data_IF_953021400599
#
_entry.id   IF_953021400599
#
_cell.length_a   1.000
_cell.length_b   1.000
_cell.length_c   1.000
_cell.angle_alpha   90.00
_cell.angle_beta   90.00
_cell.angle_gamma   90.00
#
_symmetry.space_group_name_H-M   'P 1'
#
loop_
_entity.id
_entity.type
_entity.pdbx_description
1 polymer ?
#
# COMPACT_ATOMS: atom_id res chain seq x y z
N UNK A 1 -36.97 22.56 52.89
CA UNK A 1 -35.92 23.54 52.24
C UNK A 1 -34.27 22.54 52.31
N UNK A 2 -34.34 21.25 53.39
CA UNK A 2 -32.98 20.53 52.87
C UNK A 2 -33.19 19.44 51.88
N UNK A 3 -34.43 19.33 51.22
CA UNK A 3 -34.88 18.21 50.31
C UNK A 3 -34.50 19.08 49.01
N UNK A 4 -34.74 20.19 48.54
CA UNK A 4 -34.44 20.86 47.64
C UNK A 4 -32.73 21.40 47.29
N UNK A 5 -32.26 20.95 48.27
CA UNK A 5 -30.36 21.53 48.31
C UNK A 5 -30.35 19.91 47.79
N UNK A 6 -30.56 18.92 48.62
CA UNK A 6 -29.93 17.83 48.34
C UNK A 6 -30.60 16.97 46.98
N UNK A 7 -31.81 17.59 46.23
CA UNK A 7 -31.99 17.08 44.98
C UNK A 7 -31.43 18.06 43.89
N UNK A 8 -30.80 19.36 44.48
CA UNK A 8 -30.23 20.16 43.17
C UNK A 8 -28.57 19.08 43.35
N UNK A 9 -28.22 18.90 44.32
CA UNK A 9 -26.80 18.25 44.40
C UNK A 9 -27.00 16.74 43.26
N UNK A 10 -28.21 16.54 43.57
CA UNK A 10 -28.13 14.62 42.99
C UNK A 10 -27.92 15.09 41.41
N UNK A 11 -29.50 16.11 41.03
CA UNK A 11 -28.94 16.74 39.94
C UNK A 11 -27.80 16.92 39.29
N UNK A 12 -26.83 17.81 39.74
CA UNK A 12 -25.34 18.05 39.45
C UNK A 12 -24.44 17.17 39.30
N UNK A 13 -24.70 16.08 40.09
CA UNK A 13 -23.53 14.61 40.34
C UNK A 13 -23.85 14.10 38.99
N UNK A 14 -25.72 13.78 38.66
CA UNK A 14 -25.84 12.67 37.37
C UNK A 14 -25.40 13.45 36.22
N UNK A 15 -25.74 14.89 35.93
CA UNK A 15 -24.98 15.45 34.56
C UNK A 15 -23.54 15.51 34.66
N UNK A 16 -22.87 15.52 35.58
CA UNK A 16 -21.49 15.34 35.95
C UNK A 16 -21.37 13.84 35.29
N UNK A 17 -21.67 13.11 35.95
CA UNK A 17 -21.38 11.64 35.55
C UNK A 17 -21.84 11.44 33.96
N UNK A 18 -22.91 12.12 33.49
CA UNK A 18 -23.57 11.89 32.02
C UNK A 18 -22.13 12.45 31.20
N UNK A 19 -21.80 13.52 31.61
CA UNK A 19 -21.03 14.22 30.89
C UNK A 19 -19.15 13.59 30.87
N UNK A 20 -18.88 13.31 32.21
CA UNK A 20 -17.87 12.36 32.04
C UNK A 20 -17.81 10.80 30.98
N UNK A 21 -19.48 10.06 31.28
CA UNK A 21 -19.58 9.25 30.36
C UNK A 21 -19.50 9.57 28.76
N UNK A 22 -20.19 10.17 28.76
CA UNK A 22 -20.28 11.09 26.81
C UNK A 22 -18.52 11.37 26.67
N UNK A 23 -17.42 11.91 27.53
CA UNK A 23 -16.37 12.38 27.28
C UNK A 23 -15.32 10.82 26.60
N UNK A 24 -15.63 9.77 27.45
CA UNK A 24 -15.15 8.46 27.88
C UNK A 24 -15.15 7.73 26.38
N UNK A 25 -16.78 7.64 26.59
CA UNK A 25 -17.32 7.32 24.93
C UNK A 25 -16.83 7.85 23.39
N UNK A 26 -16.83 9.35 23.50
CA UNK A 26 -15.68 9.75 22.90
C UNK A 26 -14.65 9.55 21.99
N UNK A 27 -13.66 9.16 22.92
CA UNK A 27 -12.23 9.15 23.46
C UNK A 27 -12.26 8.00 22.84
N UNK A 28 -13.47 6.44 22.77
CA UNK A 28 -13.42 5.79 22.94
C UNK A 28 -13.37 5.34 21.02
N UNK A 29 -14.35 6.28 20.78
CA UNK A 29 -14.71 5.89 18.98
C UNK A 29 -13.86 6.52 18.89
N UNK A 30 -13.58 7.63 19.08
CA UNK A 30 -12.23 8.09 18.20
C UNK A 30 -10.97 7.16 18.15
N UNK A 31 -10.44 6.57 19.11
CA UNK A 31 -9.26 5.21 18.96
C UNK A 31 -10.28 4.32 17.92
N UNK A 32 -11.12 3.94 18.05
CA UNK A 32 -11.37 2.59 17.59
C UNK A 32 -11.62 3.31 16.02
N UNK A 33 -12.19 4.16 15.44
CA UNK A 33 -12.41 4.90 14.23
C UNK A 33 -10.23 5.08 13.58
N UNK A 34 -9.33 5.56 14.58
CA UNK A 34 -8.38 5.74 14.10
C UNK A 34 -7.42 4.29 13.75
N UNK A 35 -7.75 3.27 14.40
CA UNK A 35 -7.07 2.09 14.44
C UNK A 35 -7.78 1.22 12.80
N UNK A 36 -8.98 1.40 12.83
CA UNK A 36 -9.63 1.03 11.82
C UNK A 36 -9.13 1.68 10.14
N UNK A 37 -8.86 3.02 10.68
CA UNK A 37 -7.89 3.73 9.65
C UNK A 37 -6.40 3.17 9.17
N UNK A 38 -5.88 3.07 9.84
CA UNK A 38 -4.62 2.46 10.51
C UNK A 38 -4.64 0.92 9.40
N UNK A 39 -5.48 -0.01 9.55
CA UNK A 39 -5.45 -1.56 9.40
C UNK A 39 -5.98 -1.33 7.95
N UNK A 40 -6.59 -0.60 7.47
CA UNK A 40 -6.81 0.09 5.87
C UNK A 40 -5.74 -0.16 5.29
N UNK A 41 -4.97 1.05 5.98
CA UNK A 41 -3.54 1.59 5.23
C UNK A 41 -2.43 0.21 5.37
N UNK A 42 -2.60 -0.10 6.26
CA UNK A 42 -1.76 -1.09 5.97
C UNK A 42 -1.66 -2.50 5.66
N UNK A 43 -2.97 -3.21 5.10
CA UNK A 43 -3.68 -3.62 4.45
C UNK A 43 -3.19 -3.03 2.60
N UNK A 44 -3.77 -1.78 2.63
CA UNK A 44 -3.01 -1.31 1.09
C UNK A 44 -1.51 -1.28 1.35
N UNK A 45 -0.72 -1.21 1.83
CA UNK A 45 0.74 -1.22 1.98
C UNK A 45 1.43 -2.86 1.61
N UNK A 46 0.67 -3.67 2.19
CA UNK A 46 1.00 -5.60 2.09
C UNK A 46 0.18 -5.78 0.47
N UNK A 47 -0.68 -5.40 -0.01
CA UNK A 47 -1.08 -5.15 -1.35
C UNK A 47 -0.08 -4.79 -2.24
N UNK A 48 0.25 -3.65 -2.32
CA UNK A 48 1.64 -3.08 -2.78
C UNK A 48 2.94 -3.55 -2.57
N UNK A 49 3.20 -4.09 -1.51
CA UNK A 49 4.60 -5.02 -1.72
C UNK A 49 3.90 -6.26 -2.63
N UNK A 50 2.87 -7.08 -2.12
CA UNK A 50 2.60 -8.43 -2.68
C UNK A 50 2.60 -7.93 -4.51
N UNK A 51 2.43 -7.55 -5.06
CA UNK A 51 2.02 -6.47 -6.62
C UNK A 51 3.57 -5.75 -6.66
N UNK A 52 4.28 -5.40 -5.88
CA UNK A 52 5.30 -5.37 -6.25
C UNK A 52 6.36 -6.25 -6.59
N UNK A 53 6.38 -7.24 -5.51
CA UNK A 53 7.35 -8.53 -5.17
C UNK A 53 6.78 -9.52 -6.21
N UNK A 54 5.51 -9.93 -7.18
CA UNK A 54 5.21 -10.19 -8.08
C UNK A 54 6.15 -9.69 -9.40
N UNK A 55 5.88 -8.78 -9.77
CA UNK A 55 6.89 -7.87 -10.50
C UNK A 55 8.21 -8.15 -10.53
N UNK A 56 8.60 -8.31 -9.33
CA UNK A 56 10.08 -8.39 -9.11
C UNK A 56 10.53 -10.02 -9.44
N UNK A 57 9.53 -10.61 -9.20
CA UNK A 57 10.07 -12.52 -9.32
C UNK A 57 9.98 -12.48 -10.42
N UNK A 58 8.75 -12.16 -11.85
CA UNK A 58 8.91 -11.88 -12.97
C UNK A 58 10.18 -11.09 -13.59
N UNK A 59 10.51 -10.28 -13.06
CA UNK A 59 11.68 -9.38 -13.28
C UNK A 59 13.29 -10.52 -13.51
N UNK A 60 13.25 -11.18 -12.22
CA UNK A 60 14.14 -11.56 -12.12
C UNK A 60 14.53 -13.55 -12.54
N UNK A 61 12.98 -13.59 -12.73
CA UNK A 61 12.98 -14.77 -13.81
C UNK A 61 13.23 -14.63 -15.46
N UNK A 62 13.64 -13.25 -15.76
CA UNK A 62 13.99 -12.95 -17.07
C UNK A 62 15.51 -12.85 -17.36
N UNK A 63 15.87 -13.34 -18.54
CA UNK A 63 16.85 -13.67 -18.79
C UNK A 63 17.84 -12.01 -19.41
N UNK A 64 16.93 -11.78 -20.35
CA UNK A 64 16.90 -10.05 -21.16
C UNK A 64 16.06 -9.05 -20.92
N UNK A 65 15.96 -7.99 -21.29
CA UNK A 65 15.25 -6.72 -21.78
C UNK A 65 14.12 -7.69 -22.31
N UNK A 66 14.24 -8.22 -23.40
CA UNK A 66 13.30 -8.62 -24.45
C UNK A 66 11.95 -10.01 -23.63
N UNK A 67 13.08 -10.94 -22.86
CA UNK A 67 12.36 -11.90 -22.22
C UNK A 67 11.19 -11.47 -20.82
N UNK A 68 11.94 -10.12 -20.25
CA UNK A 68 11.24 -9.75 -19.43
C UNK A 68 9.94 -9.49 -19.72
N UNK A 69 10.05 -8.49 -20.82
CA UNK A 69 8.41 -7.92 -21.52
C UNK A 69 7.85 -9.31 -22.11
N UNK A 70 8.48 -10.27 -22.64
CA UNK A 70 7.35 -11.26 -22.92
C UNK A 70 6.92 -11.94 -21.90
N UNK A 71 7.74 -12.16 -20.57
CA UNK A 71 7.20 -12.37 -19.61
C UNK A 71 5.84 -12.02 -18.79
N UNK A 72 5.91 -10.51 -19.28
CA UNK A 72 5.49 -9.54 -18.25
C UNK A 72 4.07 -9.92 -18.98
N UNK A 73 3.70 -9.97 -20.22
CA UNK A 73 3.13 -10.02 -21.76
C UNK A 73 2.15 -11.01 -21.59
N UNK A 74 3.05 -12.52 -21.06
CA UNK A 74 2.39 -13.28 -20.92
C UNK A 74 1.61 -13.60 -19.50
N UNK A 75 2.04 -13.57 -18.38
CA UNK A 75 1.51 -13.35 -16.94
C UNK A 75 0.95 -12.16 -16.63
N UNK A 76 0.50 -11.34 -17.39
CA UNK A 76 -0.29 -9.69 -16.75
C UNK A 76 -1.22 -9.57 -17.94
N UNK A 77 -2.40 -8.91 -17.63
CA UNK A 77 -3.13 -8.47 -18.04
C UNK A 77 -3.43 -7.22 -18.68
N UNK A 78 -3.76 -6.62 -19.80
CA UNK A 78 -3.60 -5.24 -20.57
C UNK A 78 -1.81 -4.49 -19.97
N UNK A 79 -0.66 -5.70 -20.76
CA UNK A 79 0.13 -4.96 -20.57
C UNK A 79 0.52 -3.99 -21.72
N UNK A 80 1.20 -2.48 -21.30
CA UNK A 80 1.55 -1.74 -22.51
C UNK A 80 2.98 -1.62 -22.17
N UNK A 81 3.80 -1.90 -23.45
CA UNK A 81 5.16 -1.82 -23.33
C UNK A 81 5.91 -0.57 -23.92
N UNK A 82 6.36 0.42 -23.84
CA UNK A 82 6.95 1.56 -24.37
C UNK A 82 8.43 1.64 -24.48
N UNK A 83 9.15 0.87 -25.43
CA UNK A 83 10.57 1.06 -25.22
C UNK A 83 11.00 0.47 -24.09
N UNK A 84 11.34 0.59 -22.79
CA UNK A 84 11.90 -0.43 -21.56
C UNK A 84 10.48 -0.15 -20.67
N UNK A 85 9.87 0.61 -20.61
CA UNK A 85 8.67 0.62 -19.91
C UNK A 85 7.53 -0.36 -20.26
N UNK A 86 7.21 -1.08 -19.35
CA UNK A 86 6.09 -1.75 -18.98
C UNK A 86 5.14 -1.70 -18.11
N UNK A 87 3.90 -1.63 -18.27
CA UNK A 87 2.81 -0.54 -17.97
C UNK A 87 1.39 -1.62 -18.05
N UNK A 88 1.10 -1.88 -16.79
CA UNK A 88 -0.60 -2.84 -16.41
C UNK A 88 -0.74 -2.17 -15.30
N UNK A 89 -2.14 -2.29 -15.54
CA UNK A 89 -2.81 -2.62 -14.35
C UNK A 89 -3.45 -3.69 -13.40
N UNK A 90 -3.05 -3.63 -11.71
CA UNK A 90 -2.89 -4.69 -10.99
C UNK A 90 -4.21 -4.40 -9.90
N UNK A 91 -5.10 -4.88 -9.70
CA UNK A 91 -5.76 -4.92 -8.79
C UNK A 91 -6.59 -3.38 -8.25
N UNK A 92 -6.46 -2.81 -9.03
CA UNK A 92 -7.20 -1.33 -9.52
C UNK A 92 -6.14 -0.26 -9.15
N UNK A 93 -4.55 -0.74 -9.09
CA UNK A 93 -3.79 0.10 -9.17
C UNK A 93 -3.18 -0.51 -10.47
N UNK A 94 -1.77 0.87 -10.97
CA UNK A 94 -0.91 1.13 -11.87
C UNK A 94 0.03 0.68 -11.71
N UNK A 95 0.88 -0.33 -12.32
CA UNK A 95 1.90 -0.55 -12.22
C UNK A 95 2.94 -0.32 -13.15
N UNK A 96 4.09 0.59 -12.99
CA UNK A 96 5.24 1.08 -13.81
C UNK A 96 6.23 -0.24 -13.65
N UNK A 97 6.95 -0.49 -14.57
CA UNK A 97 7.93 -1.02 -14.48
C UNK A 97 9.36 -0.86 -15.86
N UNK A 98 10.42 0.23 -15.30
CA UNK A 98 11.17 0.54 -15.95
C UNK A 98 12.51 -0.08 -15.60
N UNK A 99 13.33 -1.01 -17.23
CA UNK A 99 13.89 -1.34 -17.33
C UNK A 99 15.37 -0.76 -17.16
N UNK A 100 16.46 -0.80 -16.57
CA UNK A 100 17.69 -0.52 -17.35
C UNK A 100 18.67 -1.51 -17.85
N UNK A 101 19.28 -1.85 -19.07
CA UNK A 101 20.76 -2.40 -18.70
C UNK A 101 21.59 -1.51 -19.08
N UNK A 102 22.91 -1.99 -17.76
CA UNK A 102 24.07 -1.16 -17.95
C UNK A 102 25.13 -2.36 -18.12
N UNK A 103 25.55 -2.60 -19.13
CA UNK A 103 26.52 -3.94 -19.34
C UNK A 103 25.96 -5.23 -18.71
N UNK A 104 26.82 -6.06 -17.78
CA UNK A 104 26.36 -7.16 -17.27
C UNK A 104 25.19 -6.88 -16.09
N UNK A 105 24.91 -5.49 -15.89
CA UNK A 105 23.96 -5.89 -14.78
C UNK A 105 22.55 -5.40 -15.35
N UNK A 106 21.28 -5.62 -14.94
CA UNK A 106 20.02 -5.26 -15.45
C UNK A 106 19.08 -4.58 -13.78
N UNK A 107 18.76 -3.50 -14.29
CA UNK A 107 18.08 -2.60 -13.26
C UNK A 107 16.60 -2.65 -13.42
N UNK A 108 15.69 -2.96 -12.37
CA UNK A 108 14.21 -2.46 -12.73
C UNK A 108 13.79 -1.62 -11.49
N UNK A 109 13.06 -0.41 -11.92
CA UNK A 109 12.03 0.33 -11.10
C UNK A 109 10.85 -0.18 -11.09
N UNK A 110 10.34 -0.72 -10.05
CA UNK A 110 9.00 -0.84 -10.15
C UNK A 110 8.04 0.01 -9.21
N UNK A 111 7.09 0.87 -10.02
CA UNK A 111 6.47 1.67 -9.06
C UNK A 111 5.31 1.18 -8.83
N UNK A 112 4.46 1.38 -8.12
CA UNK A 112 2.69 1.13 -8.11
C UNK A 112 2.03 2.42 -7.90
N UNK A 113 1.22 3.16 -8.80
CA UNK A 113 0.69 4.63 -8.86
C UNK A 113 -0.64 4.16 -8.67
N UNK A 114 -1.31 4.79 -7.16
CA UNK A 114 -3.08 5.15 -6.82
C UNK A 114 -2.97 6.10 -6.93
N UNK A 115 -4.35 6.44 -7.93
CA UNK A 115 -4.59 7.58 -8.77
C UNK A 115 -3.72 9.23 -8.74
N UNK A 116 -3.34 8.70 -9.90
CA UNK A 116 -1.93 9.15 -10.46
C UNK A 116 -0.52 9.43 -9.50
N UNK A 117 -0.49 8.83 -8.30
CA UNK A 117 0.48 9.89 -7.30
C UNK A 117 1.28 7.99 -7.32
N UNK A 118 2.53 8.14 -7.21
CA UNK A 118 3.41 7.44 -7.02
C UNK A 118 3.08 6.76 -5.33
N UNK A 119 2.80 5.83 -4.79
CA UNK A 119 2.58 4.85 -3.30
C UNK A 119 3.64 3.91 -3.31
N UNK A 120 4.41 3.37 -3.90
CA UNK A 120 5.15 2.27 -3.31
C UNK A 120 6.47 2.07 -4.69
N UNK A 121 7.60 2.24 -4.52
CA UNK A 121 8.92 1.61 -5.26
C UNK A 121 9.68 1.29 -4.43
N UNK A 122 10.04 -0.14 -5.59
CA UNK A 122 10.81 -0.97 -5.91
C UNK A 122 12.25 -1.29 -6.68
N UNK A 123 13.28 -0.89 -6.19
CA UNK A 123 14.50 -1.25 -7.30
C UNK A 123 14.85 -2.46 -6.85
N UNK A 124 14.94 -3.64 -7.92
CA UNK A 124 15.64 -4.67 -8.19
C UNK A 124 17.21 -4.59 -9.08
N UNK A 125 18.07 -5.57 -8.90
CA UNK A 125 19.38 -4.88 -9.47
C UNK A 125 19.81 -6.84 -9.94
N UNK A 126 19.51 -7.10 -11.12
CA UNK A 126 19.97 -8.50 -11.33
C UNK A 126 21.47 -8.48 -12.08
N UNK A 127 22.42 -9.64 -11.82
CA UNK A 127 23.61 -9.33 -12.33
C UNK A 127 23.23 -10.18 -14.06
N UNK A 128 23.43 -9.89 -15.00
CA UNK A 128 23.18 -10.88 -16.07
C UNK A 128 24.38 -11.63 -15.88
N UNK A 129 24.15 -13.34 -15.37
CA UNK A 129 25.11 -14.37 -15.86
C UNK A 129 26.27 -14.20 -17.10
N UNK A 130 27.19 -13.88 -16.96
CA UNK A 130 28.58 -14.25 -18.35
C UNK A 130 27.74 -15.88 -19.01
N UNK A 131 27.24 -15.58 -20.29
CA UNK A 131 26.94 -16.79 -20.97
C UNK A 131 28.26 -17.85 -20.85
N UNK A 132 28.02 -18.57 -19.95
CA UNK A 132 28.63 -19.90 -20.30
C UNK A 132 28.31 -20.87 -21.28
N UNK A 133 29.04 -20.98 -22.02
CA UNK A 133 29.11 -22.03 -22.73
C UNK A 133 29.18 -23.75 -22.62
#
# INVERSE_FOLDING_TARGET
MKNDESQRLFFIEICIAIVFFLMVAITCFMGFTKSKIMQTDANKQITYVNIAENAAETFLASKDVSDACNRFTEEFDKVKITENLIEYPSEGFSVNVDIEQTGHTMQSIITIIDEELPVYQLSVTKALGEATE
#
